data_IF_598604705659
#
_entry.id   IF_598604705659
#
_cell.length_a   1.000
_cell.length_b   1.000
_cell.length_c   1.000
_cell.angle_alpha   90.00
_cell.angle_beta   90.00
_cell.angle_gamma   90.00
#
_symmetry.space_group_name_H-M   'P 1'
#
loop_
_entity.id
_entity.type
_entity.pdbx_description
1 polymer ?
#
# COMPACT_ATOMS: atom_id res chain seq x y z
N UNK A 1 5.20 7.20 -9.96
CA UNK A 1 6.65 6.75 -9.84
C UNK A 1 6.93 5.85 -9.35
N UNK A 2 8.09 5.42 -9.58
CA UNK A 2 8.62 4.30 -8.58
C UNK A 2 10.32 4.55 -7.88
N UNK A 3 10.69 4.42 -6.93
CA UNK A 3 11.97 4.77 -6.32
C UNK A 3 12.54 3.24 -5.21
N UNK A 4 13.68 3.54 -6.11
CA UNK A 4 14.71 2.05 -5.29
C UNK A 4 15.98 2.69 -4.48
N UNK A 5 16.14 2.19 -3.36
CA UNK A 5 17.06 2.93 -2.32
C UNK A 5 18.16 1.83 -2.22
N UNK A 6 19.47 1.91 -1.60
CA UNK A 6 20.12 0.79 -1.26
C UNK A 6 19.81 0.66 0.29
N UNK A 7 19.91 -0.32 0.63
CA UNK A 7 19.76 -0.96 2.39
C UNK A 7 21.36 -0.69 2.48
N UNK A 8 21.38 -0.83 3.87
CA UNK A 8 22.71 -0.61 5.03
C UNK A 8 23.80 -1.68 4.51
N UNK A 9 23.02 -2.23 3.78
CA UNK A 9 24.18 -3.64 3.02
C UNK A 9 24.74 -3.66 1.93
N UNK A 10 23.81 -2.63 0.91
CA UNK A 10 24.50 -2.21 -0.42
C UNK A 10 22.97 -2.57 -1.33
N UNK A 11 22.25 -3.65 -1.21
CA UNK A 11 21.04 -4.24 -1.50
C UNK A 11 20.40 -3.17 -2.34
N UNK A 12 19.62 -3.33 -3.20
CA UNK A 12 18.93 -2.84 -3.90
C UNK A 12 17.36 -2.94 -3.40
N UNK A 13 16.77 -1.82 -2.75
CA UNK A 13 15.37 -2.28 -1.90
C UNK A 13 14.51 -1.31 -2.70
N UNK A 14 13.39 -1.25 -2.40
CA UNK A 14 12.16 -0.65 -2.89
C UNK A 14 12.16 0.65 -1.80
N UNK A 15 12.08 2.08 -2.24
CA UNK A 15 11.64 2.94 -1.42
C UNK A 15 10.28 2.81 -0.60
N UNK A 16 9.63 2.02 -0.15
CA UNK A 16 8.85 1.91 0.44
C UNK A 16 7.82 3.02 0.78
N UNK A 17 8.24 4.08 1.66
CA UNK A 17 7.93 5.51 2.15
C UNK A 17 7.17 6.15 1.01
N UNK A 18 8.51 6.16 -0.03
CA UNK A 18 8.10 7.35 -1.12
C UNK A 18 7.12 6.66 -2.26
N UNK A 19 7.18 5.17 -2.47
CA UNK A 19 6.42 4.22 -3.59
C UNK A 19 4.95 4.33 -3.39
N UNK A 20 4.74 4.08 -1.22
CA UNK A 20 3.15 4.20 -1.18
C UNK A 20 2.91 5.43 -1.50
N UNK A 21 3.91 6.71 -0.60
CA UNK A 21 3.36 8.30 -0.84
C UNK A 21 2.93 8.48 -2.30
N UNK A 22 3.67 7.84 -3.51
CA UNK A 22 3.29 8.12 -4.60
C UNK A 22 2.14 7.48 -5.30
N UNK A 23 2.29 6.57 -4.87
CA UNK A 23 0.33 5.37 -5.49
C UNK A 23 -0.66 6.15 -4.45
N UNK A 24 -0.35 7.07 -3.40
CA UNK A 24 -1.32 7.23 -2.44
C UNK A 24 -1.89 8.96 -3.03
N UNK A 25 -1.08 9.66 -3.50
CA UNK A 25 -0.98 10.98 -3.98
C UNK A 25 -1.26 10.70 -5.58
N UNK A 26 -1.13 9.59 -6.51
CA UNK A 26 -1.41 9.36 -7.75
C UNK A 26 -3.34 9.12 -7.25
N UNK A 27 -3.82 8.65 -6.71
CA UNK A 27 -4.83 7.59 -6.61
C UNK A 27 -6.04 8.96 -5.48
N UNK A 28 -5.36 9.75 -5.09
CA UNK A 28 -6.23 11.22 -4.69
C UNK A 28 -6.39 12.32 -5.61
N UNK A 29 -5.82 12.34 -6.92
CA UNK A 29 -5.89 13.46 -8.13
C UNK A 29 -4.59 14.41 -7.75
N UNK A 30 -3.11 13.95 -7.23
CA UNK A 30 -1.97 14.18 -7.60
C UNK A 30 -1.22 14.95 -6.32
N UNK A 31 -2.49 15.77 -5.93
CA UNK A 31 -2.01 17.21 -4.66
C UNK A 31 -1.88 17.18 -3.38
N UNK A 32 -2.94 15.97 -3.19
CA UNK A 32 -3.61 15.80 -1.89
C UNK A 32 -2.42 14.82 -0.87
N UNK A 33 -1.50 14.22 -1.14
CA UNK A 33 -0.40 14.03 -0.11
C UNK A 33 0.54 15.19 0.65
N UNK A 34 -0.05 15.40 1.46
CA UNK A 34 0.39 17.33 1.81
C UNK A 34 1.32 16.74 2.76
N UNK A 35 1.84 15.49 3.64
CA UNK A 35 2.96 15.49 4.32
C UNK A 35 2.89 13.96 4.62
N UNK A 36 4.13 13.37 4.21
CA UNK A 36 4.30 11.89 5.26
C UNK A 36 5.10 12.25 6.48
N UNK A 37 4.33 12.27 7.24
CA UNK A 37 4.57 12.42 9.00
C UNK A 37 5.55 11.45 9.24
N UNK A 38 6.73 11.66 10.22
CA UNK A 38 7.35 10.42 10.95
C UNK A 38 6.55 9.36 11.58
N UNK A 39 6.07 8.53 11.81
CA UNK A 39 6.12 7.82 13.01
C UNK A 39 6.21 8.11 14.06
N UNK A 40 5.45 7.72 15.35
CA UNK A 40 5.86 8.20 16.65
C UNK A 40 6.94 7.64 16.75
N UNK A 41 7.26 6.46 16.38
CA UNK A 41 8.52 6.15 16.36
C UNK A 41 9.68 6.18 14.79
N UNK A 42 10.48 7.22 15.05
CA UNK A 42 11.06 7.91 13.79
C UNK A 42 11.72 7.15 12.81
N UNK A 43 11.55 5.58 13.07
CA UNK A 43 12.22 4.57 11.77
C UNK A 43 11.09 3.20 12.35
N UNK A 44 9.62 3.33 12.47
CA UNK A 44 8.83 2.07 11.85
C UNK A 44 8.99 1.99 10.32
N UNK A 45 9.57 1.14 9.49
CA UNK A 45 9.70 0.57 8.71
C UNK A 45 7.88 0.11 8.17
N UNK A 46 7.21 -0.22 8.75
CA UNK A 46 5.88 -1.12 9.08
C UNK A 46 4.60 0.35 8.93
N UNK A 47 5.14 1.30 9.54
CA UNK A 47 3.67 2.45 9.99
C UNK A 47 4.58 3.57 9.19
N UNK A 48 3.09 4.06 8.37
CA UNK A 48 3.59 5.52 7.34
C UNK A 48 1.78 6.00 7.85
N UNK A 49 2.30 7.06 8.54
CA UNK A 49 1.51 7.82 8.31
C UNK A 49 1.44 9.37 7.09
N UNK A 50 -0.02 9.66 6.68
CA UNK A 50 -0.35 10.76 5.43
C UNK A 50 -1.43 11.55 6.28
N UNK A 51 -0.60 13.00 5.47
CA UNK A 51 -2.42 14.06 5.68
C UNK A 51 -2.87 14.13 4.45
N UNK A 52 -4.06 13.63 4.10
CA UNK A 52 -4.66 13.67 3.49
C UNK A 52 -6.13 14.88 2.59
N UNK A 53 -5.52 15.40 1.69
CA UNK A 53 -6.83 16.81 1.85
C UNK A 53 -7.43 16.51 0.05
N UNK A 54 -8.64 15.47 0.08
CA UNK A 54 -9.36 15.19 -0.85
C UNK A 54 -9.90 16.56 -2.08
N UNK A 55 -9.40 16.67 -3.00
CA UNK A 55 -10.05 17.77 -4.11
C UNK A 55 -11.20 18.34 -3.91
N UNK A 56 -11.55 19.44 -3.70
CA UNK A 56 -12.95 19.87 -3.33
C UNK A 56 -13.05 19.69 -1.70
N UNK A 57 -12.11 19.41 -1.08
CA UNK A 57 -12.63 18.98 0.49
C UNK A 57 -11.45 20.13 0.66
N UNK A 58 -12.35 21.33 1.66
CA UNK A 58 -11.73 21.63 3.18
C UNK A 58 -11.27 20.86 4.60
N UNK A 59 -11.46 19.42 4.32
CA UNK A 59 -10.79 18.74 5.19
C UNK A 59 -9.62 17.91 5.28
N UNK A 60 -8.81 18.02 5.83
CA UNK A 60 -7.59 16.97 5.95
C UNK A 60 -7.90 16.08 6.80
N UNK A 61 -7.62 14.83 6.50
CA UNK A 61 -7.86 13.48 7.06
C UNK A 61 -6.18 12.85 7.61
N UNK A 62 -6.13 12.57 8.54
CA UNK A 62 -4.92 11.54 8.81
C UNK A 62 -5.14 10.10 8.80
N UNK A 63 -4.22 9.87 7.50
CA UNK A 63 -4.16 7.93 7.04
C UNK A 63 -3.36 7.47 7.86
N UNK A 64 -3.42 6.75 8.42
CA UNK A 64 -2.14 5.74 9.05
C UNK A 64 -2.13 4.25 8.29
N UNK A 65 -1.32 4.06 7.75
CA UNK A 65 -1.10 2.55 7.20
C UNK A 65 -0.01 1.80 8.03
N UNK A 66 -0.20 0.83 8.37
CA UNK A 66 0.36 -0.42 9.31
C UNK A 66 0.42 -1.55 8.67
N UNK A 67 1.65 -2.07 8.34
CA UNK A 67 2.10 -3.28 7.61
C UNK A 67 1.88 -4.34 8.85
N UNK A 68 0.45 -5.58 8.57
CA UNK A 68 0.72 -6.79 9.90
C UNK A 68 1.11 -7.79 9.23
N UNK A 69 1.08 -8.03 7.60
CA UNK A 69 1.90 -9.52 7.25
C UNK A 69 2.50 -8.98 5.91
N UNK A 70 4.20 -9.41 5.97
CA UNK A 70 4.58 -9.66 4.51
C UNK A 70 5.22 -10.86 4.26
N UNK A 71 5.08 -10.60 2.92
CA UNK A 71 5.23 -12.61 2.26
C UNK A 71 6.41 -11.84 1.29
N UNK A 72 7.37 -11.95 1.13
CA UNK A 72 8.25 -12.14 -0.29
C UNK A 72 8.68 -13.31 -0.75
N UNK A 73 8.37 -14.05 -1.47
CA UNK A 73 9.07 -16.10 -1.94
C UNK A 73 9.80 -14.71 -3.09
N UNK A 74 11.23 -15.24 -2.65
CA UNK A 74 12.59 -14.55 -3.50
C UNK A 74 12.09 -16.37 -4.32
N UNK A 75 11.75 -16.22 -5.69
CA UNK A 75 11.93 -17.27 -6.20
C UNK A 75 13.09 -18.45 -6.05
N UNK A 76 13.35 -19.16 -5.28
CA UNK A 76 14.13 -19.93 -5.49
C UNK A 76 14.20 -20.52 -6.55
N UNK A 77 15.15 -20.39 -7.42
CA UNK A 77 15.09 -20.64 -8.48
C UNK A 77 14.15 -20.89 -9.42
N UNK A 78 14.05 -19.88 -10.76
CA UNK A 78 13.14 -19.90 -11.90
C UNK A 78 11.23 -20.40 -11.66
N UNK A 79 11.45 -19.22 -11.20
CA UNK A 79 9.62 -18.65 -11.74
C UNK A 79 9.54 -18.10 -13.29
N UNK A 80 9.45 -18.91 -14.32
CA UNK A 80 8.89 -18.18 -15.35
C UNK A 80 7.73 -17.94 -16.00
N UNK A 81 7.82 -17.20 -16.79
CA UNK A 81 6.14 -16.93 -17.21
C UNK A 81 6.30 -17.90 -18.54
N UNK A 82 5.18 -18.25 -19.39
CA UNK A 82 5.11 -18.56 -20.22
C UNK A 82 5.85 -18.27 -21.66
N UNK A 83 6.48 -17.07 -21.19
CA UNK A 83 7.62 -16.51 -22.35
C UNK A 83 8.88 -16.87 -21.73
N UNK A 84 8.53 -17.86 -21.02
CA UNK A 84 10.31 -17.83 -20.27
C UNK A 84 10.74 -16.39 -19.46
N UNK A 85 9.90 -15.48 -18.78
CA UNK A 85 10.77 -14.67 -18.59
C UNK A 85 10.66 -14.59 -16.45
N UNK A 86 11.70 -14.27 -16.33
CA UNK A 86 11.40 -14.38 -14.94
C UNK A 86 10.19 -13.52 -14.13
N UNK A 87 9.65 -14.31 -12.58
CA UNK A 87 8.66 -14.25 -12.24
C UNK A 87 9.09 -14.01 -10.56
N UNK A 88 8.86 -13.08 -10.01
CA UNK A 88 8.70 -13.22 -8.56
C UNK A 88 7.34 -12.47 -7.74
N UNK A 89 6.65 -12.56 -7.14
CA UNK A 89 5.49 -12.27 -6.37
C UNK A 89 6.13 -11.52 -4.57
N UNK A 90 5.13 -10.35 -4.26
CA UNK A 90 5.19 -9.79 -2.93
C UNK A 90 3.99 -9.80 -2.69
N UNK A 91 3.46 -9.84 -1.32
CA UNK A 91 2.09 -9.64 -0.51
C UNK A 91 1.86 -9.16 0.74
N UNK A 92 1.86 -7.77 0.93
CA UNK A 92 1.67 -7.17 2.04
C UNK A 92 0.08 -7.10 2.22
N UNK A 93 -0.17 -7.08 3.72
CA UNK A 93 -1.30 -7.17 4.14
C UNK A 93 -1.09 -5.59 5.26
N UNK A 94 -2.33 -5.09 5.24
CA UNK A 94 -2.21 -3.60 5.79
C UNK A 94 -3.07 -2.58 6.72
N UNK A 95 -3.11 -2.34 7.65
CA UNK A 95 -4.58 -2.05 8.36
C UNK A 95 -4.15 -0.42 8.03
N UNK A 96 -5.63 -0.35 7.38
CA UNK A 96 -5.63 1.63 7.47
C UNK A 96 -6.46 2.31 8.16
N UNK A 97 -5.81 3.08 9.05
CA UNK A 97 -7.23 3.67 9.97
C UNK A 97 -7.33 5.29 9.33
N UNK A 98 -8.24 5.92 9.65
CA UNK A 98 -8.48 7.31 9.36
C UNK A 98 -9.08 8.06 10.88
N UNK A 99 -8.33 8.71 10.82
CA UNK A 99 -8.28 10.28 11.16
C UNK A 99 -8.74 11.25 11.42
N UNK A 100 -9.46 12.80 11.67
CA UNK A 100 -9.83 13.89 11.58
C UNK A 100 -8.94 14.83 12.54
N UNK A 101 -8.66 15.62 12.57
CA UNK A 101 -7.57 15.86 12.94
C UNK A 101 -8.00 16.70 14.43
N UNK A 102 -7.47 17.18 15.30
CA UNK A 102 -7.88 16.94 16.88
C UNK A 102 -9.27 16.84 16.93
N UNK A 103 -9.64 15.61 16.69
CA UNK A 103 -10.57 14.98 17.12
C UNK A 103 -9.91 13.53 17.64
N UNK A 104 -9.78 12.98 19.13
CA UNK A 104 -9.57 11.19 18.90
C UNK A 104 -11.00 10.42 18.41
N UNK A 105 -11.01 9.84 17.63
CA UNK A 105 -11.80 8.97 16.42
C UNK A 105 -13.49 9.21 16.95
N UNK A 106 -14.35 9.96 16.77
CA UNK A 106 -15.75 10.16 17.19
C UNK A 106 -16.38 9.29 16.28
N UNK A 107 -16.26 9.11 15.30
CA UNK A 107 -16.28 7.49 15.00
C UNK A 107 -15.29 6.23 15.03
N UNK A 108 -14.98 5.06 14.98
CA UNK A 108 -13.79 4.54 14.90
C UNK A 108 -14.24 4.48 13.20
N UNK A 109 -12.80 4.79 12.56
CA UNK A 109 -12.55 4.77 11.74
C UNK A 109 -13.52 3.43 10.67
N UNK A 110 -13.68 3.55 9.35
CA UNK A 110 -13.87 2.50 8.75
C UNK A 110 -11.89 2.23 8.46
N UNK A 111 -11.79 1.13 10.03
CA UNK A 111 -10.87 0.18 10.11
C UNK A 111 -10.67 -0.61 8.80
N UNK A 112 -9.77 -0.68 8.06
CA UNK A 112 -9.85 -1.74 6.79
C UNK A 112 -8.57 -2.33 6.84
N UNK A 113 -8.67 -4.06 6.15
CA UNK A 113 -7.14 -4.44 6.33
C UNK A 113 -7.29 -4.28 4.78
N UNK A 114 -6.00 -4.25 4.02
CA UNK A 114 -5.93 -3.93 2.58
C UNK A 114 -4.71 -4.95 2.19
N UNK A 115 -5.06 -5.94 1.60
CA UNK A 115 -4.19 -7.35 0.69
C UNK A 115 -4.06 -6.30 -0.28
N UNK A 116 -2.48 -6.45 -0.40
CA UNK A 116 -1.55 -6.09 -1.81
C UNK A 116 -0.74 -6.81 -2.04
N UNK A 117 -1.04 -7.76 -3.26
CA UNK A 117 -0.49 -8.94 -4.18
C UNK A 117 0.17 -8.24 -5.20
N UNK A 118 1.63 -8.69 -5.59
CA UNK A 118 1.96 -7.87 -6.74
C UNK A 118 2.67 -9.12 -7.34
N UNK A 119 2.80 -9.55 -8.60
CA UNK A 119 3.25 -10.49 -9.56
C UNK A 119 4.38 -9.87 -10.15
N UNK A 120 5.62 -9.38 -9.86
CA UNK A 120 6.58 -9.21 -10.85
C UNK A 120 7.45 -9.70 -12.00
N UNK A 121 7.21 -9.16 -13.48
CA UNK A 121 7.87 -9.79 -14.22
C UNK A 121 9.03 -9.05 -14.74
N UNK A 122 10.02 -9.68 -15.18
CA UNK A 122 11.44 -8.56 -15.84
C UNK A 122 11.69 -9.13 -17.15
N UNK A 123 11.24 -8.33 -17.78
CA UNK A 123 11.66 -7.92 -19.40
C UNK A 123 12.61 -8.42 -19.58
N UNK A 124 13.15 -8.80 -21.16
CA UNK A 124 13.93 -9.22 -22.18
C UNK A 124 15.43 -7.91 -21.90
N UNK A 125 14.80 -7.05 -21.82
CA UNK A 125 15.38 -5.35 -21.87
C UNK A 125 15.71 -4.65 -20.29
N UNK A 126 15.42 -5.67 -19.44
CA UNK A 126 15.66 -5.72 -18.35
C UNK A 126 14.70 -4.59 -17.43
N UNK A 127 13.87 -4.50 -17.68
CA UNK A 127 12.52 -3.26 -17.39
C UNK A 127 11.86 -4.49 -16.35
N UNK A 128 11.36 -3.95 -15.31
CA UNK A 128 10.76 -4.67 -14.27
C UNK A 128 9.08 -4.54 -14.37
N UNK A 129 8.05 -4.93 -14.71
CA UNK A 129 6.68 -4.94 -14.53
C UNK A 129 6.14 -5.41 -13.60
N UNK A 130 4.65 -5.10 -13.00
CA UNK A 130 3.74 -5.78 -12.40
C UNK A 130 2.61 -5.98 -12.23
N UNK A 131 1.77 -6.79 -12.00
CA UNK A 131 0.44 -6.64 -12.14
C UNK A 131 0.19 -6.69 -10.95
N UNK A 132 -0.35 -5.78 -10.21
CA UNK A 132 -0.77 -5.61 -8.77
C UNK A 132 -2.22 -5.48 -8.74
N UNK A 133 -2.72 -6.70 -7.66
CA UNK A 133 -4.42 -6.61 -7.18
C UNK A 133 -4.02 -6.30 -5.78
N UNK A 134 -5.57 -5.50 -5.26
CA UNK A 134 -5.15 -4.47 -4.13
C UNK A 134 -7.02 -5.26 -4.08
N UNK A 135 -7.13 -6.07 -2.42
CA UNK A 135 -8.74 -6.18 -2.14
C UNK A 135 -8.48 -5.60 -0.61
N UNK A 136 -9.74 -5.18 -0.31
CA UNK A 136 -10.20 -4.66 0.89
C UNK A 136 -11.18 -5.10 1.44
N UNK A 137 -10.95 -5.42 3.19
CA UNK A 137 -11.95 -5.37 3.40
C UNK A 137 -12.42 -5.04 4.57
N UNK A 138 -12.99 -4.50 5.46
CA UNK A 138 -14.12 -4.05 6.43
C UNK A 138 -13.44 -4.59 7.50
N UNK A 139 -13.11 -4.62 8.17
CA UNK A 139 -12.48 -4.68 9.66
C UNK A 139 -13.20 -3.60 10.93
N UNK A 140 -13.74 -4.40 12.35
CA UNK A 140 -13.95 -3.50 13.34
C UNK A 140 -14.86 -4.84 14.07
N UNK A 141 -14.76 -4.63 15.19
CA UNK A 141 -15.33 -5.18 16.36
C UNK A 141 -16.78 -4.68 17.13
N UNK A 142 -16.56 -3.37 17.02
CA UNK A 142 -17.39 -2.94 17.67
C UNK A 142 -18.96 -1.67 16.77
N UNK A 143 -19.91 -1.62 17.01
CA UNK A 143 -20.43 -0.62 16.37
C UNK A 143 -21.28 -0.92 15.20
N UNK A 144 -20.94 0.24 14.81
CA UNK A 144 -21.69 0.49 12.79
C UNK A 144 -20.40 -0.01 12.53
N UNK A 145 -19.46 0.00 12.40
CA UNK A 145 -18.08 -1.45 12.11
C UNK A 145 -18.61 -2.95 12.12
N UNK A 146 -18.38 -3.54 13.38
CA UNK A 146 -19.02 -4.66 13.37
C UNK A 146 -20.51 -4.94 12.61
N UNK A 147 -21.28 -4.44 12.34
CA UNK A 147 -22.58 -4.66 11.46
C UNK A 147 -22.08 -4.81 10.24
N UNK A 148 -21.36 -3.76 9.56
CA UNK A 148 -20.88 -3.44 8.26
C UNK A 148 -20.23 -4.80 7.67
N UNK A 149 -18.82 -4.96 9.52
CA UNK A 149 -18.15 -6.15 8.70
C UNK A 149 -18.64 -7.34 8.42
N UNK A 150 -19.41 -7.41 9.43
CA UNK A 150 -20.17 -8.67 9.48
C UNK A 150 -21.30 -9.16 8.22
N UNK A 151 -22.03 -7.65 7.77
CA UNK A 151 -22.84 -7.63 6.66
C UNK A 151 -21.96 -8.01 5.33
N UNK A 152 -20.70 -7.58 5.02
CA UNK A 152 -19.41 -8.16 3.81
C UNK A 152 -18.71 -9.51 4.48
N UNK A 153 -19.62 -10.28 5.56
CA UNK A 153 -19.23 -11.74 5.35
C UNK A 153 -18.18 -12.22 5.02
N UNK A 154 -16.98 -11.74 5.27
CA UNK A 154 -15.13 -11.64 5.37
C UNK A 154 -15.08 -11.50 3.43
N UNK A 155 -15.85 -11.18 2.80
CA UNK A 155 -16.09 -11.07 1.44
C UNK A 155 -15.15 -9.55 1.37
N UNK A 156 -14.02 -9.22 0.47
CA UNK A 156 -13.57 -8.08 -0.33
C UNK A 156 -14.27 -7.10 -0.85
N UNK A 157 -14.91 -5.92 0.49
CA UNK A 157 -15.80 -4.77 0.10
C UNK A 157 -15.29 -4.09 -1.62
N UNK A 158 -13.83 -3.82 -1.86
CA UNK A 158 -13.29 -3.37 -3.22
C UNK A 158 -12.21 -3.91 -3.15
N UNK A 159 -12.39 -4.43 -4.68
CA UNK A 159 -10.84 -4.98 -5.44
C UNK A 159 -10.58 -4.48 -6.48
N UNK A 160 -9.76 -3.99 -6.55
CA UNK A 160 -8.73 -3.13 -8.24
C UNK A 160 -7.68 -4.28 -8.43
N UNK A 161 -7.28 -3.94 -9.85
CA UNK A 161 -5.89 -4.51 -10.12
C UNK A 161 -5.74 -3.39 -11.16
N UNK A 162 -4.27 -3.16 -11.13
CA UNK A 162 -3.34 -2.37 -12.05
C UNK A 162 -2.28 -2.72 -12.35
N UNK A 163 -1.87 -2.87 -13.47
CA UNK A 163 -0.69 -2.61 -14.20
C UNK A 163 0.10 -1.82 -13.89
N UNK A 164 1.66 -2.07 -13.10
CA UNK A 164 2.54 -1.08 -12.54
C UNK A 164 3.69 -1.19 -13.60
N UNK A 165 4.30 -0.03 -14.05
CA UNK A 165 5.62 -0.21 -14.99
C UNK A 165 6.57 0.53 -14.17
N UNK A 166 7.89 -0.51 -13.47
CA UNK A 166 9.14 0.63 -12.85
C UNK A 166 10.23 0.95 -13.50
N UNK A 167 9.93 2.10 -14.05
CA UNK A 167 11.42 2.95 -15.03
C UNK A 167 12.09 3.01 -13.70
N UNK A 168 13.64 2.56 -14.13
CA UNK A 168 14.96 3.45 -13.51
C UNK A 168 14.61 4.93 -14.19
N UNK A 169 14.80 5.58 -12.43
CA UNK A 169 15.34 6.66 -11.99
C UNK A 169 16.74 7.15 -12.72
N UNK A 170 17.15 8.25 -13.89
CA UNK A 170 17.98 8.27 -14.28
C UNK A 170 18.75 8.70 -12.84
#
# INVERSE_FOLDING_TARGET
EARWIRDGRGRLIADRPYNIGSIAAATMGGRDVLQQLPSSDAFDPNGLIFKLRPEGSEVTYRAELRALARRFEPSAGELRDSSGLLVFDAGELSRQSISLPGKDLVQPPSVKDIETINLFTRTKDGRITSTQRTSTWLVGTEGIAAMKAQAADGRAVDVRTYRVDYERLK
#
